data_IF_340949276024
#
_entry.id   IF_340949276024
#
_cell.length_a   1.000
_cell.length_b   1.000
_cell.length_c   1.000
_cell.angle_alpha   90.00
_cell.angle_beta   90.00
_cell.angle_gamma   90.00
#
_symmetry.space_group_name_H-M   'P 1'
#
loop_
_entity.id
_entity.type
_entity.pdbx_description
1 polymer ?
#
# COMPACT_ATOMS: atom_id res chain seq x y z
N UNK A 1 -21.50 -19.93 -0.82
CA UNK A 1 -21.09 -20.07 -2.54
C UNK A 1 -20.47 -20.62 -3.28
N UNK A 2 -20.27 -21.59 -4.29
CA UNK A 2 -20.02 -22.22 -4.82
C UNK A 2 -18.05 -22.47 -4.41
N UNK A 3 -17.67 -21.42 -4.19
CA UNK A 3 -16.35 -21.25 -3.97
C UNK A 3 -16.17 -21.26 -2.75
N UNK A 4 -16.62 -21.15 -1.85
CA UNK A 4 -16.19 -21.15 -0.05
C UNK A 4 -15.94 -21.93 0.26
N UNK A 5 -15.88 -23.30 -0.70
CA UNK A 5 -15.52 -24.38 -0.29
C UNK A 5 -14.87 -25.53 -1.00
N UNK A 6 -14.17 -24.02 -1.77
CA UNK A 6 -12.49 -24.83 -2.87
C UNK A 6 -11.43 -24.75 -2.30
N UNK A 7 -10.30 -26.10 -2.31
CA UNK A 7 -9.31 -26.01 -1.54
C UNK A 7 -8.53 -24.61 -1.47
N UNK A 8 -8.12 -24.24 -2.43
CA UNK A 8 -7.44 -23.22 -3.18
C UNK A 8 -8.00 -21.76 -2.94
N UNK A 9 -9.08 -21.55 -2.54
CA UNK A 9 -10.01 -19.86 -2.20
C UNK A 9 -9.83 -19.92 -1.06
N UNK A 10 -9.67 -18.81 -0.49
CA UNK A 10 -10.07 -17.96 1.08
C UNK A 10 -10.02 -16.49 0.62
N UNK A 11 -11.10 -16.34 2.12
CA UNK A 11 -11.31 -14.98 2.75
C UNK A 11 -10.05 -14.34 3.45
N UNK A 12 -9.71 -13.25 2.66
CA UNK A 12 -8.67 -11.71 3.42
C UNK A 12 -9.70 -10.44 3.19
N UNK A 13 -9.28 -9.53 4.31
CA UNK A 13 -9.31 -8.85 3.91
C UNK A 13 -10.67 -7.72 3.37
N UNK A 14 -11.95 -9.28 3.69
CA UNK A 14 -13.54 -8.50 2.81
C UNK A 14 -13.17 -9.09 1.29
N UNK A 15 -11.71 -9.46 0.93
CA UNK A 15 -11.94 -10.15 -0.16
C UNK A 15 -11.65 -11.38 -0.70
N UNK A 16 -12.23 -11.96 -1.76
CA UNK A 16 -11.79 -13.48 -1.77
C UNK A 16 -10.57 -13.74 -2.68
N UNK A 17 -10.07 -14.48 -2.52
CA UNK A 17 -8.25 -14.51 -2.98
C UNK A 17 -8.14 -16.16 -3.69
N UNK A 18 -7.50 -16.72 -4.73
CA UNK A 18 -7.37 -17.66 -5.27
C UNK A 18 -5.78 -17.98 -5.64
N UNK A 19 -5.19 -19.31 -5.00
CA UNK A 19 -3.76 -19.07 -5.20
C UNK A 19 -3.43 -20.98 -5.82
N UNK A 20 -2.40 -21.43 -5.88
CA UNK A 20 -2.28 -22.18 -6.62
C UNK A 20 -1.73 -23.61 -5.83
N UNK A 21 -1.60 -23.21 -4.43
CA UNK A 21 -1.40 -23.70 -3.22
C UNK A 21 -2.44 -23.54 -2.23
N UNK A 22 -2.52 -24.30 -1.52
CA UNK A 22 -3.65 -24.87 -0.65
C UNK A 22 -3.97 -23.64 0.17
N UNK A 23 -5.21 -22.99 0.29
CA UNK A 23 -6.01 -22.37 0.71
C UNK A 23 -5.73 -21.40 2.27
N UNK A 24 -5.34 -22.44 3.30
CA UNK A 24 -4.94 -22.82 4.63
C UNK A 24 -3.64 -22.38 4.71
N UNK A 25 -2.74 -23.02 3.86
CA UNK A 25 -1.46 -22.52 3.88
C UNK A 25 -0.91 -21.13 3.07
N UNK A 26 -1.86 -20.93 2.16
CA UNK A 26 -1.94 -18.98 1.85
C UNK A 26 -2.05 -18.30 2.23
N UNK A 27 -2.97 -18.41 2.90
CA UNK A 27 -3.70 -17.98 4.48
C UNK A 27 -2.53 -17.74 5.62
N UNK A 28 -1.91 -18.47 5.60
CA UNK A 28 -1.27 -18.39 6.91
C UNK A 28 -0.05 -17.65 6.42
N UNK A 29 0.59 -17.80 5.45
CA UNK A 29 1.58 -17.07 4.63
C UNK A 29 1.23 -15.54 5.09
N UNK A 30 -0.02 -15.40 4.23
CA UNK A 30 -0.12 -13.81 4.11
C UNK A 30 -0.58 -13.03 5.18
N UNK A 31 -1.31 -14.02 6.19
CA UNK A 31 -1.03 -13.09 7.68
C UNK A 31 0.65 -13.17 8.20
N UNK A 32 1.40 -13.86 7.57
CA UNK A 32 2.63 -13.60 8.45
C UNK A 32 3.53 -12.75 7.70
N UNK A 33 3.16 -12.51 6.71
CA UNK A 33 3.44 -11.35 5.82
C UNK A 33 3.23 -10.14 5.86
N UNK A 34 1.61 -10.24 6.42
CA UNK A 34 0.95 -8.94 6.54
C UNK A 34 1.50 -8.29 8.66
N UNK A 35 1.52 -9.18 9.65
CA UNK A 35 2.33 -9.26 10.02
C UNK A 35 3.27 -8.32 10.59
N UNK A 36 4.35 -9.38 9.78
CA UNK A 36 6.03 -8.62 9.33
C UNK A 36 5.74 -7.14 9.08
N UNK A 37 4.70 -6.51 7.60
CA UNK A 37 4.80 -5.41 7.15
C UNK A 37 4.42 -4.50 8.29
N UNK A 38 3.12 -5.16 9.18
CA UNK A 38 2.80 -3.92 10.06
C UNK A 38 3.85 -3.79 11.40
N UNK A 39 4.69 -4.82 11.78
CA UNK A 39 5.58 -4.44 12.90
C UNK A 39 6.82 -3.43 12.36
N UNK A 40 6.73 -3.78 10.82
CA UNK A 40 8.39 -3.28 10.51
C UNK A 40 7.60 -1.81 9.67
N UNK A 41 6.43 -1.40 9.54
CA UNK A 41 5.85 0.08 9.35
C UNK A 41 6.50 1.18 10.29
N UNK A 42 6.72 0.28 11.33
CA UNK A 42 6.54 1.75 12.63
C UNK A 42 8.03 1.88 11.91
N UNK A 43 8.96 1.05 11.43
CA UNK A 43 10.85 1.13 11.45
C UNK A 43 10.85 2.30 10.02
N UNK A 44 10.12 2.45 9.16
CA UNK A 44 9.61 3.19 7.99
C UNK A 44 9.47 4.16 8.49
N UNK A 45 10.07 5.81 9.23
CA UNK A 45 9.36 7.11 9.88
C UNK A 45 9.36 8.09 8.64
N UNK A 46 8.94 7.40 7.53
CA UNK A 46 8.31 8.03 6.51
C UNK A 46 7.67 9.43 7.12
N UNK A 47 6.33 9.53 7.60
CA UNK A 47 5.74 10.52 8.11
C UNK A 47 6.36 11.37 8.90
N UNK A 48 7.58 11.09 9.91
CA UNK A 48 8.32 12.16 10.17
C UNK A 48 8.66 12.96 9.25
N UNK A 49 9.39 12.27 8.60
CA UNK A 49 9.88 13.25 6.93
C UNK A 49 8.68 13.90 6.07
N UNK A 50 7.84 13.65 6.42
CA UNK A 50 6.56 14.51 5.92
C UNK A 50 5.92 15.32 6.88
N UNK A 51 6.37 15.27 7.97
CA UNK A 51 5.97 16.39 9.18
C UNK A 51 6.95 17.66 9.30
N UNK A 52 8.31 16.85 9.65
CA UNK A 52 9.54 18.00 9.07
C UNK A 52 9.64 18.43 8.12
N UNK A 53 9.14 18.13 6.48
CA UNK A 53 8.71 19.22 5.49
C UNK A 53 7.79 20.08 5.34
N UNK A 54 6.73 19.23 5.79
CA UNK A 54 5.68 20.45 6.00
C UNK A 54 5.76 21.84 6.69
N UNK A 55 6.53 21.63 7.88
CA UNK A 55 6.91 22.56 8.82
C UNK A 55 8.06 23.45 8.23
N UNK A 56 8.68 22.73 7.93
CA UNK A 56 10.10 23.63 6.79
C UNK A 56 9.81 24.55 5.48
N UNK A 57 8.50 24.08 4.85
CA UNK A 57 7.53 24.19 4.19
C UNK A 57 6.90 25.76 4.71
N UNK A 58 6.19 25.60 5.19
CA UNK A 58 5.64 26.62 6.32
C UNK A 58 6.66 28.03 6.58
N UNK A 59 7.32 27.79 7.28
CA UNK A 59 8.26 28.44 7.68
C UNK A 59 9.22 29.43 6.75
N UNK A 60 9.06 28.39 5.86
CA UNK A 60 10.15 29.48 4.33
C UNK A 60 8.58 30.51 3.65
N UNK A 61 7.71 29.63 3.90
CA UNK A 61 6.62 30.76 3.31
C UNK A 61 6.46 32.04 4.32
N UNK A 62 6.43 31.82 5.55
CA UNK A 62 6.17 33.10 6.74
C UNK A 62 7.55 34.24 6.16
N UNK A 63 8.40 32.80 6.47
CA UNK A 63 10.20 34.48 6.13
C UNK A 63 9.75 35.07 5.04
N UNK A 64 9.20 34.40 3.94
CA UNK A 64 9.67 35.56 2.65
C UNK A 64 8.16 36.20 2.74
N UNK A 65 7.35 35.69 3.11
CA UNK A 65 6.29 36.99 3.11
C UNK A 65 6.71 37.76 3.92
N UNK A 66 7.09 37.54 4.93
CA UNK A 66 7.53 38.68 6.23
C UNK A 66 8.52 39.46 5.83
N UNK A 67 9.25 39.08 5.12
CA UNK A 67 11.00 39.86 4.46
C UNK A 67 9.95 40.38 3.68
N UNK A 68 9.78 39.85 2.93
CA UNK A 68 9.56 40.91 1.79
C UNK A 68 8.32 42.21 2.03
N UNK A 69 7.90 42.39 3.02
CA UNK A 69 6.42 43.20 3.32
C UNK A 69 5.31 42.55 2.48
N UNK A 70 5.18 41.44 2.27
CA UNK A 70 3.98 40.82 1.52
C UNK A 70 2.34 41.24 2.20
N UNK A 71 1.58 41.22 1.96
CA UNK A 71 -0.01 41.48 2.59
C UNK A 71 0.29 40.44 3.36
N UNK A 72 -0.62 40.22 4.64
CA UNK A 72 -1.01 39.06 5.00
C UNK A 72 -1.44 37.61 4.66
N UNK A 73 -2.38 38.74 4.17
CA UNK A 73 -3.58 38.20 3.25
C UNK A 73 -2.88 36.81 2.31
N UNK A 74 -1.82 37.26 1.64
CA UNK A 74 -0.89 36.86 0.19
C UNK A 74 -0.35 35.81 1.09
N UNK A 75 0.58 35.95 1.94
CA UNK A 75 1.13 34.56 1.91
C UNK A 75 0.59 34.03 2.95
N UNK A 76 -0.46 34.24 4.04
CA UNK A 76 -1.92 33.25 4.17
C UNK A 76 -1.81 32.38 3.48
N UNK A 77 -2.74 32.70 1.85
CA UNK A 77 -3.17 32.16 1.15
C UNK A 77 -2.03 31.07 0.88
N UNK A 78 -0.95 31.48 0.53
CA UNK A 78 0.13 30.57 -0.04
C UNK A 78 0.65 29.32 1.20
N UNK A 79 0.63 29.60 2.27
CA UNK A 79 0.69 28.60 3.19
C UNK A 79 0.69 27.07 3.00
N UNK A 80 -0.67 26.74 2.69
CA UNK A 80 -0.69 25.45 2.08
C UNK A 80 -0.46 24.74 1.30
N UNK A 81 0.14 25.78 0.20
CA UNK A 81 1.09 25.57 -1.33
C UNK A 81 2.86 25.55 -0.36
N UNK A 82 2.87 25.86 0.54
CA UNK A 82 4.19 25.88 0.89
C UNK A 82 4.11 24.36 2.23
N UNK A 83 3.23 23.64 2.78
CA UNK A 83 3.05 23.21 3.96
C UNK A 83 3.14 21.73 2.90
N UNK A 84 1.84 22.34 1.48
CA UNK A 84 2.08 20.57 0.82
C UNK A 84 3.36 20.53 0.05
N UNK A 85 3.78 21.66 -0.56
CA UNK A 85 4.69 21.40 -1.36
C UNK A 85 6.64 21.20 -0.65
N UNK A 86 6.76 21.72 0.34
CA UNK A 86 7.49 20.83 1.39
C UNK A 86 7.48 19.26 1.97
N UNK A 87 6.47 19.35 2.39
CA UNK A 87 5.66 17.45 2.74
C UNK A 87 6.09 16.53 1.77
N UNK A 88 5.83 17.46 0.43
CA UNK A 88 6.19 16.23 -1.22
C UNK A 88 7.73 16.60 -1.09
N UNK A 89 8.21 17.26 -0.99
CA UNK A 89 9.94 17.56 -0.87
C UNK A 89 10.50 16.79 -0.25
N UNK A 90 10.16 16.74 1.31
CA UNK A 90 11.23 15.94 1.73
C UNK A 90 10.72 14.35 1.87
N UNK A 91 9.48 13.86 1.62
CA UNK A 91 9.37 12.81 1.46
C UNK A 91 9.96 12.24 0.01
N UNK A 92 10.21 13.13 -1.00
CA UNK A 92 10.78 12.69 -2.14
C UNK A 92 12.41 12.38 -1.76
N UNK A 93 13.16 13.56 -1.02
CA UNK A 93 14.49 13.50 -0.31
C UNK A 93 14.49 12.16 0.46
N UNK A 94 13.32 11.80 1.66
CA UNK A 94 13.57 10.68 2.13
C UNK A 94 13.49 9.49 1.48
N UNK A 95 12.48 9.23 0.43
CA UNK A 95 12.42 8.53 -0.63
C UNK A 95 14.07 8.57 -1.72
N UNK A 96 14.57 8.81 -1.46
CA UNK A 96 16.26 9.04 -2.43
C UNK A 96 17.14 8.98 -1.44
N UNK A 97 17.37 9.12 0.03
CA UNK A 97 18.61 9.09 1.16
C UNK A 97 17.97 7.64 1.90
N UNK A 98 16.70 7.63 2.21
CA UNK A 98 16.44 6.47 3.07
C UNK A 98 15.14 6.02 2.42
N UNK A 99 15.58 5.45 0.53
CA UNK A 99 15.27 4.65 0.04
C UNK A 99 14.66 3.24 0.84
N UNK A 100 13.93 2.47 0.85
CA UNK A 100 13.58 1.59 1.54
C UNK A 100 14.54 0.52 0.69
N UNK A 101 16.09 0.71 0.64
CA UNK A 101 16.97 -0.79 0.21
C UNK A 101 15.88 -1.84 0.91
N UNK A 102 15.43 -2.57 0.27
CA UNK A 102 14.58 -3.51 0.73
C UNK A 102 15.60 -4.62 1.77
N UNK A 103 16.43 -3.79 2.17
CA UNK A 103 17.32 -4.46 3.54
C UNK A 103 17.82 -3.24 4.20
N UNK A 104 16.74 -2.71 5.42
CA UNK A 104 17.00 -2.32 6.17
C UNK A 104 18.10 -3.70 6.65
N UNK A 105 19.43 -3.81 6.44
CA UNK A 105 20.26 -4.73 7.19
C UNK A 105 19.95 -5.05 8.26
N UNK A 106 19.63 -4.59 9.25
CA UNK A 106 19.13 -5.09 10.02
C UNK A 106 17.67 -5.79 10.35
N UNK A 107 17.08 -5.84 9.57
CA UNK A 107 15.69 -6.72 9.28
C UNK A 107 15.72 -7.92 8.57
N UNK A 108 15.11 -8.86 9.91
CA UNK A 108 14.94 -10.30 8.94
C UNK A 108 14.16 -10.03 7.55
N UNK A 109 14.64 -11.28 6.78
CA UNK A 109 13.89 -11.24 4.93
C UNK A 109 12.08 -11.39 5.75
N UNK A 110 11.39 -10.49 4.68
CA UNK A 110 10.01 -10.42 4.62
C UNK A 110 9.55 -11.50 4.47
N UNK A 111 8.91 -12.37 4.84
CA UNK A 111 8.08 -13.44 4.42
C UNK A 111 7.46 -13.25 3.03
N UNK A 112 7.64 -14.46 2.29
CA UNK A 112 7.40 -14.38 0.99
C UNK A 112 5.69 -15.26 0.99
N UNK A 113 4.88 -15.21 -0.06
CA UNK A 113 3.49 -15.73 -0.54
C UNK A 113 3.78 -16.02 -1.31
N UNK A 114 3.22 -17.27 -1.80
CA UNK A 114 2.44 -17.82 -3.11
C UNK A 114 1.85 -16.97 -3.94
N UNK A 115 1.79 -17.10 -5.19
CA UNK A 115 0.97 -15.84 -6.15
C UNK A 115 -0.59 -15.71 -5.52
N UNK A 116 -1.05 -14.34 -5.42
CA UNK A 116 -2.77 -14.58 -5.12
C UNK A 116 -3.23 -13.67 -6.33
N UNK A 117 -4.22 -14.68 -6.64
CA UNK A 117 -5.15 -13.69 -7.90
C UNK A 117 -6.50 -13.36 -6.83
N UNK A 118 -6.51 -12.14 -6.76
CA UNK A 118 -7.92 -11.78 -6.44
C UNK A 118 -9.06 -12.24 -7.26
N UNK A 119 -10.06 -12.78 -6.85
CA UNK A 119 -11.06 -13.21 -7.38
C UNK A 119 -12.34 -12.04 -7.38
N UNK A 120 -13.04 -11.52 -8.81
CA UNK A 120 -14.10 -10.55 -8.69
C UNK A 120 -15.37 -11.23 -8.09
N UNK A 121 -16.06 -10.35 -7.87
CA UNK A 121 -17.25 -11.08 -7.35
C UNK A 121 -18.49 -11.66 -8.53
N UNK A 122 -18.14 -11.28 -9.95
CA UNK A 122 -18.69 -11.57 -11.19
C UNK A 122 -18.30 -13.11 -11.74
N UNK A 123 -16.85 -13.32 -11.78
CA UNK A 123 -16.20 -14.56 -11.08
C UNK A 123 -16.73 -15.61 -10.40
N UNK A 124 -16.86 -14.86 -8.83
CA UNK A 124 -17.49 -16.06 -7.89
C UNK A 124 -18.72 -16.56 -7.73
N UNK A 125 -19.59 -15.41 -8.71
CA UNK A 125 -20.99 -16.08 -9.01
C UNK A 125 -20.93 -17.26 -10.03
N UNK A 126 -20.37 -16.75 -11.08
CA UNK A 126 -20.48 -17.82 -12.44
C UNK A 126 -19.27 -19.11 -11.86
N UNK A 127 -18.34 -19.16 -11.47
CA UNK A 127 -17.51 -19.89 -11.21
C UNK A 127 -18.36 -21.32 -10.91
N UNK A 128 -18.60 -22.60 -12.08
CA UNK A 128 -19.15 -23.77 -11.56
C UNK A 128 -18.10 -24.48 -10.15
N UNK A 129 -19.10 -25.30 -9.49
CA UNK A 129 -18.33 -26.17 -8.24
C UNK A 129 -17.21 -26.53 -8.47
N UNK A 130 -16.73 -27.06 -9.87
CA UNK A 130 -15.48 -27.91 -10.49
C UNK A 130 -14.75 -27.07 -10.98
N UNK A 131 -14.77 -25.85 -10.57
CA UNK A 131 -13.47 -25.04 -11.46
C UNK A 131 -12.29 -25.48 -10.39
N UNK A 132 -10.99 -25.45 -11.64
CA UNK A 132 -9.81 -25.76 -10.85
C UNK A 132 -9.22 -24.24 -10.76
N UNK A 133 -8.44 -24.19 -9.37
CA UNK A 133 -7.93 -23.14 -9.28
C UNK A 133 -7.11 -22.09 -10.31
N UNK A 134 -6.43 -22.91 -11.41
CA UNK A 134 -5.57 -22.26 -12.53
C UNK A 134 -6.91 -21.87 -13.44
N UNK A 135 -8.37 -22.36 -13.76
CA UNK A 135 -9.08 -21.39 -14.15
C UNK A 135 -10.29 -20.39 -13.76
N UNK A 136 -10.01 -20.16 -12.38
CA UNK A 136 -10.19 -19.24 -11.50
C UNK A 136 -9.18 -17.75 -11.64
N UNK A 137 -8.20 -17.95 -11.31
CA UNK A 137 -6.84 -17.60 -11.53
C UNK A 137 -6.90 -16.71 -13.38
N UNK A 138 -7.42 -17.68 -14.10
CA UNK A 138 -7.30 -17.06 -15.68
C UNK A 138 -8.45 -15.92 -16.20
N UNK A 139 -9.55 -16.68 -15.11
CA UNK A 139 -10.78 -15.70 -15.27
C UNK A 139 -10.73 -14.61 -14.80
N UNK A 140 -9.66 -14.28 -13.47
CA UNK A 140 -10.04 -13.99 -12.60
C UNK A 140 -8.94 -12.30 -13.46
N UNK A 141 -8.21 -13.22 -13.88
CA UNK A 141 -7.08 -12.15 -14.84
C UNK A 141 -7.08 -11.70 -16.16
N UNK A 142 -8.17 -12.30 -16.84
CA UNK A 142 -8.78 -12.20 -18.08
C UNK A 142 -9.82 -11.02 -17.93
N UNK A 143 -10.52 -10.92 -17.08
CA UNK A 143 -11.65 -9.96 -16.55
C UNK A 143 -13.24 -10.72 -17.14
N UNK A 144 -13.10 -12.28 -16.98
CA UNK A 144 -13.90 -12.79 -17.65
C UNK A 144 -15.85 -12.00 -18.07
N UNK A 145 -15.62 -12.36 -19.33
CA UNK A 145 -17.03 -12.02 -20.48
C UNK A 145 -17.13 -13.00 -20.60
N UNK A 146 -18.82 -13.30 -20.11
CA UNK A 146 -19.32 -14.77 -20.04
C UNK A 146 -18.64 -15.56 -20.96
#
# INVERSE_FOLDING_TARGET
MALDNHPNVFRFEGRTWVSEAEGGEALKQLRAQRAWDAENAKLQRWWVALAIGAVAGVAAVLAIGTTAGLDPTLYLLVLPLGFGGGAILAALINKRFNAPDPRHASLPDRPTTVPLTLVPSRVAKAAPEHATATELIEWSNRGFVG
#
